data_IF_746037523633
#
_entry.id   IF_746037523633
#
_cell.length_a   1.000
_cell.length_b   1.000
_cell.length_c   1.000
_cell.angle_alpha   90.00
_cell.angle_beta   90.00
_cell.angle_gamma   90.00
#
_symmetry.space_group_name_H-M   'P 1'
#
loop_
_entity.id
_entity.type
_entity.pdbx_description
1 polymer ?
#
# COMPACT_ATOMS: atom_id res chain seq x y z
N UNK A 1 -7.64 -19.30 -34.14
CA UNK A 1 -8.20 -18.20 -33.30
C UNK A 1 -7.92 -18.80 -32.19
N UNK A 2 -6.55 -17.96 -31.21
CA UNK A 2 -5.97 -18.85 -30.09
C UNK A 2 -6.30 -18.34 -29.03
N UNK A 3 -7.40 -19.07 -27.87
CA UNK A 3 -8.70 -18.41 -26.47
C UNK A 3 -7.03 -18.91 -25.52
N UNK A 4 -5.60 -19.40 -25.84
CA UNK A 4 -5.09 -20.09 -24.63
C UNK A 4 -4.80 -18.21 -24.07
N UNK A 5 -4.21 -17.43 -24.52
CA UNK A 5 -4.01 -15.67 -24.03
C UNK A 5 -4.82 -15.18 -23.40
N UNK A 6 -5.87 -15.62 -23.26
CA UNK A 6 -6.91 -14.46 -23.14
C UNK A 6 -7.10 -15.60 -21.16
N UNK A 7 -6.87 -16.66 -21.29
CA UNK A 7 -7.42 -17.40 -19.84
C UNK A 7 -6.29 -17.08 -18.99
N UNK A 8 -4.12 -16.93 -19.43
CA UNK A 8 -3.69 -16.37 -18.22
C UNK A 8 -4.00 -15.19 -17.80
N UNK A 9 -4.50 -14.37 -18.81
CA UNK A 9 -4.90 -12.71 -18.11
C UNK A 9 -5.86 -12.66 -17.35
N UNK A 10 -6.64 -13.24 -17.19
CA UNK A 10 -7.80 -13.51 -16.10
C UNK A 10 -7.31 -14.11 -14.79
N UNK A 11 -6.38 -14.95 -14.27
CA UNK A 11 -5.81 -15.62 -13.21
C UNK A 11 -4.95 -14.76 -13.31
N UNK A 12 -4.11 -14.28 -13.92
CA UNK A 12 -3.47 -12.92 -12.83
C UNK A 12 -4.17 -11.72 -12.15
N UNK A 13 -5.43 -11.36 -12.70
CA UNK A 13 -5.42 -10.48 -12.45
C UNK A 13 -6.09 -10.24 -11.17
N UNK A 14 -6.78 -12.06 -10.76
CA UNK A 14 -7.27 -12.50 -9.34
C UNK A 14 -6.18 -12.38 -8.52
N UNK A 15 -4.98 -12.62 -8.68
CA UNK A 15 -4.04 -12.75 -7.96
C UNK A 15 -3.37 -11.72 -7.20
N UNK A 16 -3.17 -10.52 -7.87
CA UNK A 16 -2.66 -9.50 -7.59
C UNK A 16 -3.56 -8.86 -6.60
N UNK A 17 -5.35 -8.86 -6.82
CA UNK A 17 -6.17 -8.29 -6.38
C UNK A 17 -6.39 -9.23 -4.54
N UNK A 18 -6.16 -10.87 -4.89
CA UNK A 18 -6.09 -11.67 -3.48
C UNK A 18 -5.05 -11.31 -3.04
N UNK A 19 -4.06 -10.80 -2.94
CA UNK A 19 -2.62 -10.87 -2.46
C UNK A 19 -2.94 -9.46 -1.59
N UNK A 20 -3.59 -8.14 -2.68
CA UNK A 20 -4.08 -6.86 -1.58
C UNK A 20 -4.85 -7.26 -0.44
N UNK A 21 -5.80 -8.36 -0.52
CA UNK A 21 -6.91 -8.45 0.39
C UNK A 21 -6.09 -9.20 1.47
N UNK A 22 -5.28 -9.87 1.26
CA UNK A 22 -4.70 -10.37 2.28
C UNK A 22 -3.76 -9.99 2.89
N UNK A 23 -3.29 -8.82 2.70
CA UNK A 23 -2.48 -7.68 3.48
C UNK A 23 -3.33 -6.71 4.00
N UNK A 24 -3.88 -6.73 3.57
CA UNK A 24 -5.41 -6.00 4.77
C UNK A 24 -5.71 -6.85 5.82
N UNK A 25 -6.42 -8.18 5.21
CA UNK A 25 -7.04 -9.05 6.40
C UNK A 25 -5.52 -9.35 7.33
N UNK A 26 -4.24 -9.47 6.72
CA UNK A 26 -3.25 -9.56 7.77
C UNK A 26 -2.61 -8.15 8.53
N UNK A 27 -2.78 -7.24 7.88
CA UNK A 27 -3.32 -6.34 8.79
C UNK A 27 -4.25 -5.80 10.05
N UNK A 28 -5.47 -5.99 9.28
CA UNK A 28 -6.61 -6.80 10.66
C UNK A 28 -6.38 -7.58 11.43
N UNK A 29 -6.06 -9.02 11.10
CA UNK A 29 -5.60 -9.80 12.37
C UNK A 29 -4.59 -9.76 13.15
N UNK A 30 -3.32 -8.73 12.38
CA UNK A 30 -2.07 -7.88 13.31
C UNK A 30 -2.73 -7.33 14.23
N UNK A 31 -3.30 -6.56 13.62
CA UNK A 31 -3.74 -5.18 14.98
C UNK A 31 -5.25 -5.74 16.36
N UNK A 32 -6.28 -6.73 15.70
CA UNK A 32 -6.17 -7.48 16.26
C UNK A 32 -5.56 -8.28 17.70
N UNK A 33 -4.48 -8.64 17.16
CA UNK A 33 -3.59 -9.60 18.31
C UNK A 33 -2.64 -8.65 18.83
N UNK A 34 -2.42 -7.36 18.49
CA UNK A 34 -1.53 -6.67 19.17
C UNK A 34 -2.65 -5.63 20.06
N UNK A 35 -3.54 -5.56 19.58
CA UNK A 35 -4.66 -4.71 21.03
C UNK A 35 -5.32 -5.83 21.60
N UNK A 36 -5.21 -7.04 21.50
CA UNK A 36 -5.47 -7.84 22.36
C UNK A 36 -4.42 -8.32 23.87
N UNK A 37 -3.20 -8.39 23.08
CA UNK A 37 -1.67 -8.34 23.46
C UNK A 37 -1.44 -7.02 24.81
N UNK A 38 -1.51 -6.40 24.46
CA UNK A 38 -1.42 -4.76 25.15
C UNK A 38 -2.50 -4.27 26.03
N UNK A 39 -3.63 -3.98 25.58
CA UNK A 39 -4.72 -3.49 25.87
C UNK A 39 -5.60 -4.25 26.71
N UNK A 40 -6.17 -5.90 26.44
CA UNK A 40 -6.76 -6.65 26.73
C UNK A 40 -8.27 -7.31 25.57
N UNK A 41 -8.57 -8.39 25.88
CA UNK A 41 -9.36 -8.51 25.03
C UNK A 41 -10.72 -8.70 24.60
N UNK A 42 -11.08 -7.98 23.28
CA UNK A 42 -12.33 -7.34 23.15
C UNK A 42 -13.54 -8.18 22.21
N UNK A 43 -14.14 -8.67 22.86
CA UNK A 43 -15.02 -9.37 22.45
C UNK A 43 -15.81 -9.23 20.98
N UNK A 44 -16.15 -7.43 21.21
CA UNK A 44 -16.40 -6.88 20.36
C UNK A 44 -15.81 -6.84 18.95
N UNK A 45 -14.49 -6.43 18.68
CA UNK A 45 -13.68 -6.17 17.92
C UNK A 45 -13.24 -7.12 17.46
N UNK A 46 -13.19 -8.56 17.96
CA UNK A 46 -12.82 -9.96 17.26
C UNK A 46 -13.95 -9.92 16.50
N UNK A 47 -15.78 -9.62 16.97
CA UNK A 47 -16.27 -9.97 16.28
C UNK A 47 -16.24 -9.51 15.00
N UNK A 48 -16.20 -7.94 15.33
CA UNK A 48 -16.55 -6.94 13.92
C UNK A 48 -15.29 -7.01 12.72
N UNK A 49 -14.15 -7.78 13.69
CA UNK A 49 -13.24 -7.83 12.55
C UNK A 49 -13.20 -9.25 11.60
N UNK A 50 -13.71 -10.18 12.40
CA UNK A 50 -14.17 -11.12 11.96
C UNK A 50 -15.03 -11.09 10.52
N UNK A 51 -16.24 -10.83 11.19
CA UNK A 51 -17.81 -10.40 10.19
C UNK A 51 -16.73 -8.90 9.21
N UNK A 52 -16.47 -8.02 9.48
CA UNK A 52 -15.84 -7.29 8.45
C UNK A 52 -14.73 -8.16 7.41
N UNK A 53 -14.00 -8.67 7.98
CA UNK A 53 -13.23 -9.70 6.64
C UNK A 53 -14.23 -10.92 6.25
N UNK A 54 -15.01 -11.13 6.58
CA UNK A 54 -16.03 -12.14 6.01
C UNK A 54 -16.44 -11.62 5.18
N UNK A 55 -17.20 -10.24 5.46
CA UNK A 55 -17.73 -9.28 4.25
C UNK A 55 -16.72 -8.63 3.16
N UNK A 56 -15.76 -8.66 3.23
CA UNK A 56 -14.36 -8.76 2.69
C UNK A 56 -14.23 -9.52 1.47
N UNK A 57 -14.08 -10.50 2.20
CA UNK A 57 -13.90 -11.93 1.48
C UNK A 57 -15.22 -11.83 0.69
N UNK A 58 -16.58 -11.94 1.18
CA UNK A 58 -17.51 -12.36 0.01
C UNK A 58 -17.78 -11.27 -0.89
N UNK A 59 -17.52 -9.90 -0.59
CA UNK A 59 -17.80 -8.64 -1.62
C UNK A 59 -16.62 -7.94 -1.35
N UNK A 60 -16.14 -7.53 -3.04
CA UNK A 60 -14.89 -6.60 -2.52
C UNK A 60 -15.21 -5.30 -3.16
N UNK A 61 -16.17 -5.05 -2.89
CA UNK A 61 -16.62 -3.84 -3.08
C UNK A 61 -16.41 -2.79 -2.00
N UNK A 62 -15.77 -0.88 -2.24
CA UNK A 62 -15.71 -0.34 -1.63
C UNK A 62 -16.48 0.06 -0.19
N UNK A 63 -17.60 -0.51 0.11
CA UNK A 63 -18.28 -0.54 1.02
C UNK A 63 -17.74 -1.38 1.81
N UNK A 64 -17.39 -2.80 1.42
CA UNK A 64 -17.02 -3.45 2.30
C UNK A 64 -15.48 -3.19 3.03
N UNK A 65 -14.79 -2.63 2.30
CA UNK A 65 -13.44 -1.94 2.82
C UNK A 65 -13.11 -1.10 4.01
N UNK A 66 -14.73 -0.46 3.39
CA UNK A 66 -14.86 1.35 4.65
C UNK A 66 -15.03 0.28 6.08
N UNK A 67 -16.41 -1.07 5.69
CA UNK A 67 -16.87 -1.43 6.85
C UNK A 67 -15.50 -2.13 7.72
N UNK A 68 -14.89 -2.87 7.26
CA UNK A 68 -13.71 -4.15 7.89
C UNK A 68 -12.57 -1.99 8.40
N UNK A 69 -12.58 -1.35 7.74
CA UNK A 69 -11.73 -0.31 8.50
C UNK A 69 -11.90 0.33 9.77
N UNK A 70 -13.89 0.90 9.59
CA UNK A 70 -14.40 1.33 10.36
C UNK A 70 -14.15 -0.23 11.66
N UNK A 71 -14.55 -0.80 11.57
CA UNK A 71 -14.37 -2.45 12.35
C UNK A 71 -12.81 -2.27 13.42
N UNK A 72 -11.81 -2.16 12.69
CA UNK A 72 -10.57 -1.98 13.21
C UNK A 72 -10.36 -0.34 13.90
N UNK A 73 -11.01 0.16 13.34
CA UNK A 73 -10.74 1.77 14.44
C UNK A 73 -11.66 1.57 15.74
N UNK A 74 -12.92 0.64 15.70
CA UNK A 74 -13.41 0.39 16.36
C UNK A 74 -12.62 -0.15 17.41
N UNK A 75 -12.55 -1.32 16.86
CA UNK A 75 -11.33 -2.54 17.78
C UNK A 75 -10.36 -1.68 18.95
N UNK A 76 -9.43 -0.61 17.97
CA UNK A 76 -8.44 -0.13 18.33
C UNK A 76 -9.04 1.06 19.44
N UNK A 77 -10.18 1.48 19.12
CA UNK A 77 -10.80 1.85 20.70
C UNK A 77 -11.14 1.70 22.06
N UNK A 78 -11.73 0.53 21.71
CA UNK A 78 -12.39 -0.27 22.81
C UNK A 78 -10.89 -1.15 22.89
N UNK A 79 -10.28 -1.71 22.69
CA UNK A 79 -9.05 -2.64 23.27
C UNK A 79 -8.68 -2.13 24.35
N UNK A 80 -8.50 -0.98 25.11
CA UNK A 80 -7.98 0.19 26.52
C UNK A 80 -6.78 -0.08 26.13
N UNK A 81 -6.14 -0.41 25.01
CA UNK A 81 -4.85 0.16 24.93
C UNK A 81 -4.58 1.66 25.10
N UNK A 82 -3.68 1.82 25.38
CA UNK A 82 -3.39 3.54 25.96
C UNK A 82 -3.06 3.89 24.79
N UNK A 83 -3.88 4.99 24.35
CA UNK A 83 -3.24 6.09 23.38
C UNK A 83 -1.96 6.72 23.45
N UNK A 84 -1.32 6.90 24.41
CA UNK A 84 0.45 7.31 24.80
C UNK A 84 0.86 6.36 25.03
N UNK A 85 0.71 5.12 24.71
CA UNK A 85 1.64 4.18 24.51
C UNK A 85 2.05 3.87 23.57
N UNK A 86 3.35 3.56 23.18
CA UNK A 86 4.29 2.97 22.30
C UNK A 86 3.89 2.49 21.33
N UNK A 87 2.69 1.40 22.08
CA UNK A 87 1.77 0.39 20.93
C UNK A 87 1.16 1.18 20.18
N UNK A 88 0.31 2.49 20.43
CA UNK A 88 0.12 3.28 19.07
C UNK A 88 0.42 3.08 18.32
N UNK A 89 1.78 3.29 18.12
CA UNK A 89 2.51 3.17 16.37
C UNK A 89 2.21 2.23 15.47
N UNK A 90 2.52 1.40 16.00
CA UNK A 90 2.29 -0.08 15.54
C UNK A 90 1.15 -0.24 15.10
N UNK A 91 -0.06 -0.04 15.98
CA UNK A 91 -1.11 0.43 16.14
C UNK A 91 -1.97 1.49 14.19
N UNK A 92 -1.47 2.38 14.47
CA UNK A 92 -1.65 3.39 13.44
C UNK A 92 -1.28 3.23 12.05
N UNK A 93 0.17 2.61 12.02
CA UNK A 93 0.99 1.58 10.77
C UNK A 93 0.16 0.72 10.61
N UNK A 94 -0.76 -0.18 11.13
CA UNK A 94 -1.42 -1.02 10.71
C UNK A 94 -2.58 -0.64 9.76
N UNK A 95 -3.58 0.40 10.67
CA UNK A 95 -4.27 1.13 10.15
C UNK A 95 -3.98 1.73 9.01
N UNK A 96 -2.64 2.39 9.04
CA UNK A 96 -2.74 3.12 7.16
C UNK A 96 -2.61 2.03 6.46
N UNK A 97 -1.70 1.05 6.26
CA UNK A 97 -1.48 -0.46 5.64
C UNK A 97 -3.06 -0.43 5.33
N UNK A 98 -3.92 -0.60 6.20
CA UNK A 98 -5.14 -1.23 5.73
C UNK A 98 -5.96 0.00 4.61
N UNK A 99 -5.98 0.91 5.68
CA UNK A 99 -6.56 2.16 4.97
C UNK A 99 -6.19 2.44 3.30
N UNK A 100 -4.84 2.15 2.53
CA UNK A 100 -4.34 2.61 1.82
C UNK A 100 -4.53 1.26 1.12
N UNK A 101 -4.60 -0.08 1.42
CA UNK A 101 -5.07 -1.38 0.55
C UNK A 101 -6.59 -1.06 0.25
N UNK A 102 -7.44 -0.79 0.90
CA UNK A 102 -8.30 -0.67 0.46
C UNK A 102 -9.11 0.34 -0.72
N UNK A 103 -8.04 1.71 0.05
CA UNK A 103 -8.14 2.37 -1.44
C UNK A 103 -7.67 2.30 -2.73
N UNK A 104 -6.35 1.79 -2.69
CA UNK A 104 -5.88 0.42 -3.54
C UNK A 104 -7.21 -0.05 -4.56
N UNK A 105 -7.91 -1.06 -3.78
CA UNK A 105 -8.85 -2.04 -4.17
C UNK A 105 -9.76 -1.38 -4.98
N UNK A 106 -10.18 -0.09 -4.51
CA UNK A 106 -11.40 0.80 -4.32
C UNK A 106 -10.98 1.78 -5.79
N UNK A 107 -10.24 2.09 -6.21
CA UNK A 107 -9.18 3.27 -6.88
C UNK A 107 -9.50 2.73 -8.71
N UNK A 108 -10.07 1.66 -9.00
CA UNK A 108 -10.18 0.59 -10.37
C UNK A 108 -11.78 0.37 -10.02
N UNK A 109 -11.56 -0.16 -11.96
CA UNK A 109 -13.11 -1.01 -12.18
C UNK A 109 -12.83 -2.33 -11.60
N UNK A 110 -14.12 -2.81 -10.92
CA UNK A 110 -14.14 -4.31 -10.26
C UNK A 110 -13.20 -5.13 -10.57
N UNK A 111 -13.00 -5.01 -12.08
CA UNK A 111 -12.23 -6.14 -12.79
C UNK A 111 -10.80 -5.64 -13.58
N UNK A 112 -10.40 -4.78 -13.15
CA UNK A 112 -8.58 -4.33 -13.89
C UNK A 112 -7.79 -4.73 -12.77
N UNK A 113 -6.50 -5.14 -13.48
CA UNK A 113 -5.34 -5.23 -12.86
C UNK A 113 -5.02 -4.11 -12.51
N UNK A 114 -4.08 -3.90 -11.16
CA UNK A 114 -3.53 -2.54 -10.45
C UNK A 114 -2.33 -2.38 -11.17
N UNK A 115 -2.05 -1.30 -12.02
CA UNK A 115 -0.93 -0.95 -12.86
C UNK A 115 0.30 -1.07 -12.12
N UNK A 116 1.55 -1.72 -12.25
CA UNK A 116 2.36 -1.68 -11.34
C UNK A 116 3.27 -0.68 -11.49
N UNK A 117 2.73 0.30 -12.20
CA UNK A 117 3.20 1.95 -12.13
C UNK A 117 2.36 2.58 -10.95
N UNK A 118 1.35 2.33 -11.08
CA UNK A 118 0.52 2.95 -9.77
C UNK A 118 0.86 2.52 -8.80
N UNK A 119 1.43 1.21 -8.31
CA UNK A 119 1.81 0.77 -6.86
C UNK A 119 3.24 1.37 -6.72
N UNK A 120 4.06 1.36 -7.97
CA UNK A 120 5.26 1.69 -7.88
C UNK A 120 5.32 3.35 -7.25
N UNK A 121 4.32 4.21 -7.52
CA UNK A 121 4.16 5.40 -7.06
C UNK A 121 3.23 5.92 -5.77
N UNK A 122 2.51 4.49 -5.50
CA UNK A 122 1.50 4.58 -4.39
C UNK A 122 2.54 4.12 -2.83
N UNK A 123 3.36 2.68 -3.15
CA UNK A 123 3.97 2.51 -2.27
C UNK A 123 4.92 3.42 -1.63
N UNK A 124 5.78 4.58 -1.80
CA UNK A 124 6.88 5.24 -1.77
C UNK A 124 5.78 6.60 -0.83
N UNK A 125 4.53 6.68 -1.32
CA UNK A 125 3.90 7.75 -0.91
C UNK A 125 3.43 7.28 0.59
N UNK A 126 3.20 6.09 0.65
CA UNK A 126 2.63 5.66 1.74
C UNK A 126 3.89 5.30 2.71
N UNK A 127 4.97 4.71 2.04
CA UNK A 127 6.18 4.75 3.33
C UNK A 127 6.14 6.33 4.03
N UNK A 128 6.45 7.23 3.19
CA UNK A 128 6.72 8.81 3.44
C UNK A 128 5.77 8.96 4.51
N UNK A 129 4.23 8.91 3.99
CA UNK A 129 3.46 9.15 5.25
C UNK A 129 3.18 8.75 6.68
N UNK A 130 3.73 7.13 6.47
CA UNK A 130 3.62 6.38 7.53
C UNK A 130 4.97 6.59 8.39
N UNK A 131 6.15 6.98 7.96
CA UNK A 131 7.42 8.01 8.28
C UNK A 131 7.17 8.98 9.03
N UNK A 132 6.52 9.88 8.40
CA UNK A 132 5.77 11.13 9.47
C UNK A 132 4.90 10.94 10.29
N UNK A 133 4.51 9.73 10.31
CA UNK A 133 3.59 9.70 11.36
C UNK A 133 3.94 8.77 12.80
N UNK A 134 4.82 7.94 12.24
CA UNK A 134 6.45 7.55 13.17
C UNK A 134 6.73 9.12 13.86
N UNK A 135 7.25 9.24 12.91
CA UNK A 135 8.31 11.04 13.80
C UNK A 135 6.76 11.50 14.32
N UNK A 136 6.04 12.21 13.99
CA UNK A 136 4.82 12.86 14.77
C UNK A 136 4.82 12.15 16.48
N UNK A 137 4.41 10.88 15.93
CA UNK A 137 3.92 10.43 17.47
C UNK A 137 4.95 9.99 18.41
N UNK A 138 6.09 9.73 17.90
CA UNK A 138 7.41 9.69 18.56
C UNK A 138 7.47 10.70 19.14
N UNK A 139 7.71 11.82 18.35
CA UNK A 139 7.89 13.47 19.08
C UNK A 139 6.69 13.74 20.06
N UNK A 140 5.33 13.11 19.69
CA UNK A 140 4.62 13.09 21.15
C UNK A 140 5.07 12.30 22.21
N UNK A 141 5.22 11.05 22.25
CA UNK A 141 5.60 10.10 23.35
C UNK A 141 6.64 10.43 24.46
N UNK A 142 7.40 11.64 23.53
CA UNK A 142 8.63 12.25 24.03
C UNK A 142 8.37 13.05 24.91
N UNK A 143 7.49 14.03 24.60
CA UNK A 143 6.98 15.37 25.51
C UNK A 143 6.65 14.53 26.99
N UNK A 144 5.79 13.46 26.73
CA UNK A 144 5.18 12.47 27.93
C UNK A 144 6.19 12.42 28.88
N UNK A 145 6.14 13.07 30.28
CA UNK A 145 7.04 12.79 31.09
C UNK A 145 7.16 11.47 32.11
N UNK A 146 6.16 10.47 31.51
CA UNK A 146 6.56 8.96 31.57
C UNK A 146 7.13 8.42 31.10
N UNK A 147 7.79 8.74 30.29
CA UNK A 147 8.81 8.60 28.98
C UNK A 147 9.60 8.52 28.58
N UNK A 148 10.52 9.18 30.09
CA UNK A 148 11.92 9.66 30.25
C UNK A 148 13.10 8.33 29.61
N UNK A 149 12.32 7.23 30.03
CA UNK A 149 13.48 6.12 29.84
C UNK A 149 13.64 5.72 28.63
N UNK A 150 13.18 5.79 27.93
CA UNK A 150 12.70 5.29 26.57
C UNK A 150 13.18 6.36 25.27
N UNK A 151 13.73 7.60 26.04
CA UNK A 151 13.97 8.77 25.03
C UNK A 151 15.43 8.47 24.09
N UNK A 152 16.57 8.00 24.27
CA UNK A 152 17.03 7.35 23.37
C UNK A 152 16.57 6.23 22.10
N UNK A 153 15.76 5.44 22.85
CA UNK A 153 15.23 4.37 21.58
C UNK A 153 14.23 5.18 20.90
N UNK A 154 13.48 6.67 21.18
CA UNK A 154 12.90 7.18 20.32
C UNK A 154 13.68 7.99 19.52
N UNK A 155 14.81 8.98 19.73
CA UNK A 155 15.11 9.28 18.88
C UNK A 155 16.24 8.61 17.90
N UNK A 156 16.39 6.96 18.40
CA UNK A 156 16.83 6.28 17.08
C UNK A 156 16.07 5.98 16.21
N UNK A 157 14.74 5.65 16.94
CA UNK A 157 13.83 5.45 16.06
C UNK A 157 13.08 6.78 14.74
N UNK A 158 13.44 7.95 14.85
CA UNK A 158 13.14 9.62 14.24
C UNK A 158 14.31 9.44 13.51
N UNK A 159 15.37 8.89 13.72
CA UNK A 159 17.06 9.09 12.63
C UNK A 159 16.42 7.93 11.51
N UNK A 160 16.27 6.91 11.94
CA UNK A 160 15.99 5.40 10.73
C UNK A 160 15.17 6.28 10.35
N UNK A 161 14.19 6.75 10.77
CA UNK A 161 12.41 7.21 9.52
C UNK A 161 13.12 8.08 8.95
N UNK A 162 14.07 9.07 9.63
CA UNK A 162 14.58 10.27 7.99
C UNK A 162 15.13 9.68 7.31
N UNK A 163 16.22 8.55 7.82
CA UNK A 163 17.03 8.43 6.50
C UNK A 163 16.39 7.56 5.46
N UNK A 164 15.32 6.36 6.04
CA UNK A 164 14.39 5.95 5.06
C UNK A 164 13.55 6.60 4.01
N UNK A 165 12.69 7.88 4.50
CA UNK A 165 12.34 9.04 4.28
C UNK A 165 13.18 9.42 3.01
N UNK A 166 14.62 9.75 3.53
CA UNK A 166 15.46 10.58 2.76
C UNK A 166 15.85 9.14 1.26
N UNK A 167 16.15 8.56 1.91
CA UNK A 167 16.27 7.34 0.56
C UNK A 167 15.04 6.86 -0.08
N UNK A 168 13.71 6.78 0.58
CA UNK A 168 12.65 6.72 -0.33
C UNK A 168 12.78 8.20 -1.38
N UNK A 169 12.86 9.30 -0.49
CA UNK A 169 12.34 10.46 -1.64
C UNK A 169 14.03 10.31 -2.91
N UNK A 170 14.89 9.85 -2.68
CA UNK A 170 16.35 9.85 -3.73
C UNK A 170 15.69 8.93 -4.52
N UNK A 171 15.13 7.87 -4.24
CA UNK A 171 14.48 7.04 -5.18
C UNK A 171 13.67 6.93 -6.03
N UNK A 172 12.70 7.70 -5.88
CA UNK A 172 11.49 8.25 -6.27
C UNK A 172 12.00 9.60 -7.50
N UNK A 173 13.27 10.18 -6.70
CA UNK A 173 13.92 11.59 -7.91
C UNK A 173 14.68 11.07 -8.75
N UNK A 174 15.58 10.06 -8.73
CA UNK A 174 15.83 9.23 -9.20
C UNK A 174 15.88 8.18 -10.12
N UNK A 175 14.54 8.34 -10.51
CA UNK A 175 13.89 7.71 -11.97
C UNK A 175 14.06 8.90 -12.66
N UNK A 176 15.07 9.13 -13.46
CA UNK A 176 15.04 10.44 -14.87
C UNK A 176 13.88 9.52 -15.44
N UNK A 177 12.24 10.37 -15.71
CA UNK A 177 11.69 10.25 -17.00
C UNK A 177 12.70 9.53 -17.89
N UNK A 178 12.54 8.43 -18.39
CA UNK A 178 12.41 7.90 -19.87
C UNK A 178 12.52 9.03 -20.40
N UNK A 179 13.63 9.89 -21.47
CA UNK A 179 13.76 11.08 -21.79
C UNK A 179 12.80 11.28 -22.37
N UNK A 180 11.43 11.93 -22.47
CA UNK A 180 10.21 11.80 -23.18
C UNK A 180 10.89 11.89 -24.75
N UNK A 181 12.00 12.43 -24.92
CA UNK A 181 12.68 12.95 -26.26
C UNK A 181 13.45 11.80 -26.39
N UNK A 182 13.77 10.99 -25.82
CA UNK A 182 14.98 9.35 -26.27
C UNK A 182 13.00 8.94 -26.77
N UNK A 183 12.46 8.19 -26.23
CA UNK A 183 11.06 7.54 -26.28
C UNK A 183 10.66 7.91 -27.66
N UNK A 184 10.43 9.14 -27.22
CA UNK A 184 9.70 9.80 -28.84
C UNK A 184 10.50 9.56 -30.27
N UNK A 185 11.88 9.94 -29.74
CA UNK A 185 12.72 9.70 -31.06
C UNK A 185 12.99 8.26 -31.51
N UNK A 186 13.06 7.69 -30.85
CA UNK A 186 13.07 5.70 -30.91
C UNK A 186 11.98 5.62 -31.58
N UNK A 187 10.67 6.19 -31.73
CA UNK A 187 9.32 5.77 -31.92
C UNK A 187 9.71 6.54 -33.65
N UNK A 188 10.07 7.77 -33.48
CA UNK A 188 9.81 8.45 -35.28
C UNK A 188 11.43 7.79 -35.81
N UNK A 189 12.24 7.20 -35.24
CA UNK A 189 13.42 6.67 -35.87
C UNK A 189 12.91 5.08 -35.98
N UNK A 190 12.37 4.84 -35.52
CA UNK A 190 11.50 3.59 -36.21
C UNK A 190 10.41 3.27 -37.27
N UNK A 191 10.10 4.51 -37.33
CA UNK A 191 8.95 4.81 -38.71
C UNK A 191 9.65 5.35 -39.53
N UNK A 192 11.03 6.02 -39.71
CA UNK A 192 12.15 7.05 -40.75
C UNK A 192 12.82 4.94 -41.06
N UNK A 193 13.08 4.27 -40.42
CA UNK A 193 13.67 3.35 -40.65
C UNK A 193 12.89 2.11 -41.42
N UNK A 194 11.56 2.10 -41.74
CA UNK A 194 10.78 1.74 -42.13
C UNK A 194 10.61 2.36 -43.41
N UNK A 195 10.71 3.28 -43.74
CA UNK A 195 11.20 3.69 -45.01
C UNK A 195 12.33 3.72 -45.43
N UNK A 196 12.34 3.14 -46.63
CA UNK A 196 13.55 2.69 -47.43
C UNK A 196 14.22 4.25 -48.01
N UNK A 197 15.13 4.45 -47.98
CA UNK A 197 15.38 5.53 -49.39
C UNK A 197 15.22 5.82 -50.39
N UNK A 198 14.89 4.53 -51.10
CA UNK A 198 14.45 3.97 -52.28
C UNK A 198 12.83 4.26 -52.79
N UNK A 199 11.98 4.29 -51.85
CA UNK A 199 10.28 4.65 -51.85
C UNK A 199 9.56 3.69 -52.01
N UNK A 200 10.44 2.17 -52.45
CA UNK A 200 10.17 1.05 -52.55
C UNK A 200 9.41 0.25 -51.14
N UNK A 201 8.00 0.63 -50.77
CA UNK A 201 7.12 -0.58 -49.74
C UNK A 201 7.70 -1.80 -50.11
N UNK A 202 8.46 -2.31 -49.01
CA UNK A 202 8.82 -3.74 -48.86
C UNK A 202 7.85 -4.67 -48.73
N UNK A 203 6.91 -5.01 -50.01
CA UNK A 203 5.75 -5.81 -50.02
C UNK A 203 6.02 -6.82 -49.46
N UNK A 204 6.61 -7.46 -48.18
CA UNK A 204 7.31 -8.85 -47.95
C UNK A 204 5.70 -9.23 -47.47
N UNK A 205 5.40 -10.14 -48.80
CA UNK A 205 3.97 -10.88 -48.67
C UNK A 205 5.20 -12.49 -48.59
N UNK A 206 5.11 -13.18 -47.63
CA UNK A 206 4.97 -14.47 -47.21
C UNK A 206 3.97 -15.41 -45.97
#
# INVERSE_FOLDING_TARGET
MNLLPRMERIQELHRDRAAALAVVLGAALVLLLLTDAVGGFSWLGLVLTLVGGSIVLANSDSLAGLILLGAMVVQWLTSGMDTGSWWALPAAWLLLIAHVGVALTASGPDQAPIPRSVLALWVPRTVLVGLATAVVGVLALLIEPTNDELLPYGVAVVLIALVIAVLVLIRLTADPAEDPEAAVSGHYRSMYDRVSPDGTLNDQRH
#
